data_IF_792703277004
#
_entry.id   IF_792703277004
#
_cell.length_a   1.000
_cell.length_b   1.000
_cell.length_c   1.000
_cell.angle_alpha   90.00
_cell.angle_beta   90.00
_cell.angle_gamma   90.00
#
_symmetry.space_group_name_H-M   'P 1'
#
loop_
_entity.id
_entity.type
_entity.pdbx_description
1 polymer ?
#
# COMPACT_ATOMS: atom_id res chain seq x y z
N UNK A 1 -1.04 60.16 10.69
CA UNK A 1 -0.14 59.72 11.69
C UNK A 1 0.09 58.15 11.11
N UNK A 2 0.94 57.67 9.72
CA UNK A 2 1.64 56.74 9.54
C UNK A 2 0.97 55.87 8.50
N UNK A 3 1.55 56.20 7.46
CA UNK A 3 1.70 54.97 6.25
C UNK A 3 2.74 54.34 6.96
N UNK A 4 2.61 52.80 6.41
CA UNK A 4 3.68 51.83 6.74
C UNK A 4 2.99 50.22 5.97
N UNK A 5 3.09 49.59 5.55
CA UNK A 5 4.51 49.28 5.07
C UNK A 5 4.23 48.15 3.92
N UNK A 6 5.37 48.91 2.53
CA UNK A 6 5.91 48.24 1.66
C UNK A 6 5.60 46.82 1.04
N UNK A 7 4.68 46.21 -0.10
CA UNK A 7 5.11 45.73 -0.92
C UNK A 7 6.59 45.63 -1.38
N UNK A 8 7.07 44.24 -1.42
CA UNK A 8 8.44 43.63 -2.25
C UNK A 8 9.56 42.94 -1.01
N UNK A 9 9.56 41.99 -1.14
CA UNK A 9 10.56 41.08 -0.95
C UNK A 9 10.33 39.35 -0.95
N UNK A 10 10.25 39.40 -2.09
CA UNK A 10 9.77 37.90 -2.66
C UNK A 10 11.25 37.32 -3.92
N UNK A 11 11.18 38.10 -4.63
CA UNK A 11 12.24 38.27 -5.84
C UNK A 11 14.16 37.94 -5.40
N UNK A 12 14.19 38.09 -4.46
CA UNK A 12 15.55 37.84 -4.62
C UNK A 12 16.16 36.37 -3.25
N UNK A 13 15.41 35.31 -3.63
CA UNK A 13 16.03 34.24 -2.81
C UNK A 13 15.99 32.96 -3.96
N UNK A 14 15.98 32.95 -5.07
CA UNK A 14 15.49 32.23 -6.61
C UNK A 14 17.22 32.27 -7.14
N UNK A 15 18.06 33.14 -7.39
CA UNK A 15 19.20 32.51 -7.92
C UNK A 15 20.64 31.83 -7.62
N UNK A 16 20.46 31.47 -6.03
CA UNK A 16 21.71 30.72 -5.53
C UNK A 16 21.33 29.36 -4.82
N UNK A 17 19.45 29.02 -5.01
CA UNK A 17 19.43 27.61 -5.32
C UNK A 17 19.22 26.77 -6.29
N UNK A 18 19.96 27.25 -7.54
CA UNK A 18 20.68 27.01 -8.72
C UNK A 18 21.62 26.49 -9.19
N UNK A 19 22.91 27.16 -8.25
CA UNK A 19 23.87 27.01 -8.35
C UNK A 19 24.88 25.79 -7.67
N UNK A 20 24.03 24.96 -6.36
CA UNK A 20 24.42 23.65 -6.08
C UNK A 20 24.44 22.60 -7.03
N UNK A 21 23.66 22.63 -8.63
CA UNK A 21 23.32 21.28 -9.12
C UNK A 21 24.44 20.96 -10.80
N UNK A 22 25.29 21.60 -10.24
CA UNK A 22 26.53 21.41 -11.30
C UNK A 22 28.31 20.99 -11.07
N UNK A 23 28.53 20.31 -9.88
CA UNK A 23 29.35 19.24 -9.55
C UNK A 23 28.92 18.19 -9.68
N UNK A 24 28.90 17.72 -10.73
CA UNK A 24 28.51 16.41 -10.99
C UNK A 24 30.05 15.77 -11.69
N UNK A 25 30.89 14.90 -10.66
CA UNK A 25 32.10 14.03 -10.91
C UNK A 25 31.97 13.43 -12.37
N UNK A 26 33.08 14.25 -13.30
CA UNK A 26 32.95 13.45 -14.37
C UNK A 26 34.32 12.94 -14.40
N UNK A 27 34.69 11.84 -13.88
CA UNK A 27 35.73 10.87 -13.74
C UNK A 27 36.14 10.11 -15.02
N UNK A 28 36.52 10.52 -15.70
CA UNK A 28 36.46 9.68 -16.89
C UNK A 28 37.36 8.58 -16.90
N UNK A 29 36.89 7.32 -16.75
CA UNK A 29 37.62 5.89 -17.00
C UNK A 29 38.19 5.81 -18.24
N UNK A 30 39.57 5.41 -17.99
CA UNK A 30 40.75 4.76 -18.59
C UNK A 30 40.52 3.82 -19.59
N UNK A 31 40.66 3.84 -20.93
CA UNK A 31 40.22 2.72 -21.77
C UNK A 31 40.81 1.57 -21.14
N UNK A 32 40.11 0.58 -20.48
CA UNK A 32 40.62 -0.70 -20.07
C UNK A 32 40.17 -1.39 -20.99
N UNK A 33 41.31 -2.07 -22.12
CA UNK A 33 40.85 -3.22 -22.74
C UNK A 33 39.48 -3.76 -23.21
N UNK A 34 38.65 -3.57 -23.52
CA UNK A 34 37.13 -5.08 -22.66
C UNK A 34 38.19 -6.10 -23.76
N UNK A 35 38.09 -7.27 -22.67
CA UNK A 35 38.29 -8.58 -22.88
C UNK A 35 36.88 -8.99 -23.43
N UNK A 36 36.99 -9.73 -24.62
CA UNK A 36 35.62 -10.33 -25.63
C UNK A 36 34.63 -10.48 -24.79
N UNK A 37 33.68 -9.24 -24.71
CA UNK A 37 32.69 -9.62 -24.43
C UNK A 37 31.79 -11.23 -25.45
N UNK A 38 31.53 -12.34 -24.39
CA UNK A 38 31.03 -13.33 -25.23
C UNK A 38 29.30 -12.80 -26.09
N UNK A 39 29.93 -13.31 -27.63
CA UNK A 39 28.83 -12.82 -28.74
C UNK A 39 27.69 -13.96 -27.86
N UNK A 40 26.93 -12.37 -28.58
CA UNK A 40 24.71 -12.50 -28.29
C UNK A 40 24.83 -14.46 -27.83
N UNK A 41 24.66 -14.71 -26.75
CA UNK A 41 23.70 -15.84 -26.60
C UNK A 41 22.54 -15.91 -26.01
N UNK A 42 21.40 -15.78 -26.75
CA UNK A 42 20.16 -16.35 -26.60
C UNK A 42 19.84 -16.11 -24.96
N UNK A 43 19.12 -14.85 -24.72
CA UNK A 43 18.07 -14.72 -23.61
C UNK A 43 17.26 -16.26 -23.59
N UNK A 44 17.75 -16.87 -22.08
CA UNK A 44 16.91 -17.73 -21.95
C UNK A 44 15.60 -17.52 -21.62
N UNK A 45 14.40 -18.12 -22.95
CA UNK A 45 13.12 -17.54 -22.77
C UNK A 45 12.01 -17.85 -21.42
N UNK A 46 12.95 -18.46 -20.46
CA UNK A 46 13.20 -18.82 -19.05
C UNK A 46 13.82 -18.45 -18.23
N UNK A 47 13.95 -17.17 -17.41
CA UNK A 47 14.79 -17.24 -16.57
C UNK A 47 14.67 -15.43 -15.70
N UNK A 48 15.13 -15.53 -14.72
CA UNK A 48 14.64 -14.08 -13.90
C UNK A 48 14.60 -12.59 -14.49
N UNK A 49 15.20 -12.55 -15.21
CA UNK A 49 15.79 -11.25 -16.25
C UNK A 49 13.61 -11.46 -16.83
N UNK A 50 13.65 -11.97 -17.92
CA UNK A 50 12.39 -12.39 -18.18
C UNK A 50 10.63 -12.84 -17.26
N UNK A 51 11.48 -13.08 -16.28
CA UNK A 51 10.57 -12.91 -15.10
C UNK A 51 9.82 -11.81 -14.67
N UNK A 52 11.20 -11.05 -14.72
CA UNK A 52 10.72 -9.31 -14.11
C UNK A 52 10.01 -8.32 -14.53
N UNK A 53 10.39 -8.80 -16.16
CA UNK A 53 9.72 -8.02 -17.05
C UNK A 53 8.27 -8.77 -17.89
N UNK A 54 8.30 -9.83 -17.48
CA UNK A 54 7.04 -10.26 -17.17
C UNK A 54 5.91 -9.60 -16.07
N UNK A 55 6.56 -9.45 -14.78
CA UNK A 55 5.75 -8.50 -13.81
C UNK A 55 5.85 -6.91 -14.33
N UNK A 56 6.57 -6.79 -14.83
CA UNK A 56 6.22 -5.31 -15.11
C UNK A 56 5.34 -5.16 -16.37
N UNK A 57 5.21 -5.78 -17.02
CA UNK A 57 4.13 -6.17 -18.08
C UNK A 57 2.65 -6.38 -17.36
N UNK A 58 2.70 -7.02 -16.06
CA UNK A 58 1.60 -7.11 -15.41
C UNK A 58 1.03 -6.20 -15.06
N UNK A 59 1.58 -4.70 -14.15
CA UNK A 59 1.35 -3.76 -14.03
C UNK A 59 0.57 -2.60 -15.21
N UNK A 60 1.39 -2.77 -16.36
CA UNK A 60 0.45 -1.96 -17.53
C UNK A 60 -0.87 -2.49 -17.99
N UNK A 61 -1.61 -3.76 -17.52
CA UNK A 61 -2.67 -4.59 -18.17
C UNK A 61 -3.73 -4.22 -16.87
N UNK A 62 -4.67 -4.30 -17.75
CA UNK A 62 -6.31 -4.22 -16.79
C UNK A 62 -6.82 -5.44 -15.97
N UNK A 63 -7.34 -5.56 -15.32
CA UNK A 63 -7.93 -6.62 -14.46
C UNK A 63 -8.41 -7.68 -15.65
N UNK A 64 -9.36 -7.76 -16.46
CA UNK A 64 -9.90 -8.61 -17.64
C UNK A 64 -8.81 -9.13 -18.06
N UNK A 65 -7.54 -8.62 -18.51
CA UNK A 65 -6.25 -8.77 -19.08
C UNK A 65 -5.59 -9.47 -18.49
N UNK A 66 -5.47 -9.36 -17.12
CA UNK A 66 -4.71 -10.33 -16.23
C UNK A 66 -5.27 -11.37 -15.82
N UNK A 67 -6.83 -11.46 -16.01
CA UNK A 67 -7.54 -12.74 -15.74
C UNK A 67 -7.54 -13.63 -17.15
N UNK A 68 -7.43 -12.81 -18.57
CA UNK A 68 -6.95 -13.66 -19.35
C UNK A 68 -5.70 -14.54 -19.35
N UNK A 69 -4.97 -13.53 -19.21
CA UNK A 69 -3.54 -14.52 -18.80
C UNK A 69 -3.29 -15.15 -17.91
N UNK A 70 -4.18 -15.42 -16.84
CA UNK A 70 -4.22 -16.27 -15.55
C UNK A 70 -4.97 -17.25 -16.08
N UNK A 71 -5.91 -17.30 -17.09
CA UNK A 71 -6.35 -18.81 -18.03
C UNK A 71 -5.37 -19.23 -19.07
N UNK A 72 -4.80 -18.48 -19.72
CA UNK A 72 -3.70 -18.89 -20.51
C UNK A 72 -2.78 -19.75 -19.91
N UNK A 73 -2.15 -19.12 -18.93
CA UNK A 73 -0.89 -19.67 -18.12
C UNK A 73 -1.50 -21.43 -17.15
N UNK A 74 -3.16 -21.16 -17.04
CA UNK A 74 -3.67 -22.18 -16.18
C UNK A 74 -3.45 -23.48 -17.44
N UNK A 75 -4.10 -23.07 -18.97
CA UNK A 75 -3.79 -24.12 -19.77
C UNK A 75 -2.03 -24.72 -20.27
N UNK A 76 -1.02 -24.39 -19.56
CA UNK A 76 0.20 -24.77 -19.90
C UNK A 76 0.79 -25.01 -18.54
N UNK A 77 1.65 -26.36 -19.15
CA UNK A 77 2.01 -27.30 -17.98
C UNK A 77 3.37 -26.27 -17.06
N UNK A 78 2.30 -26.61 -15.66
CA UNK A 78 3.45 -26.03 -14.94
C UNK A 78 4.70 -26.36 -14.43
N UNK A 79 5.52 -25.93 -15.39
CA UNK A 79 6.90 -25.65 -15.18
C UNK A 79 7.18 -24.79 -14.03
N UNK A 80 8.89 -24.75 -13.40
CA UNK A 80 8.82 -24.22 -12.55
C UNK A 80 8.88 -22.49 -12.89
N UNK A 81 9.15 -21.92 -14.09
CA UNK A 81 8.96 -20.59 -14.92
C UNK A 81 7.42 -20.31 -14.95
N UNK A 82 6.50 -21.22 -15.43
CA UNK A 82 4.99 -21.16 -15.57
C UNK A 82 4.27 -21.24 -13.94
N UNK A 83 4.76 -21.68 -12.83
CA UNK A 83 4.79 -21.31 -12.01
C UNK A 83 5.05 -20.27 -10.90
N UNK A 84 5.60 -19.79 -11.27
CA UNK A 84 6.40 -18.72 -10.44
C UNK A 84 5.22 -17.22 -11.70
N UNK A 85 5.33 -17.52 -12.74
CA UNK A 85 4.56 -16.59 -13.40
C UNK A 85 2.98 -16.52 -12.73
N UNK A 86 2.75 -17.88 -12.87
CA UNK A 86 1.34 -17.69 -12.17
C UNK A 86 0.78 -17.65 -10.67
N UNK A 87 1.97 -17.38 -9.80
CA UNK A 87 2.26 -17.14 -8.80
C UNK A 87 1.80 -15.44 -8.80
N UNK A 88 3.24 -14.65 -9.96
CA UNK A 88 2.61 -13.66 -9.77
C UNK A 88 1.55 -12.57 -10.48
N UNK A 89 0.64 -13.40 -11.37
CA UNK A 89 -0.46 -13.26 -11.38
C UNK A 89 -1.74 -13.49 -11.15
N UNK A 90 -1.43 -14.58 -10.13
CA UNK A 90 -2.80 -14.57 -8.74
C UNK A 90 -2.55 -13.57 -7.68
N UNK A 91 -1.06 -13.54 -7.26
CA UNK A 91 -0.85 -12.49 -6.14
C UNK A 91 -0.90 -10.99 -6.88
N UNK A 92 -1.42 -10.46 -7.97
CA UNK A 92 -1.35 -9.20 -8.65
C UNK A 92 -2.38 -8.46 -7.94
N UNK A 93 -2.37 -7.22 -7.46
CA UNK A 93 -3.66 -6.28 -6.80
C UNK A 93 -4.68 -6.16 -7.37
N UNK A 94 -4.55 -5.97 -9.23
CA UNK A 94 -5.63 -5.57 -9.55
C UNK A 94 -7.19 -6.82 -9.81
N UNK A 95 -6.22 -7.93 -9.39
CA UNK A 95 -7.49 -8.99 -9.38
C UNK A 95 -7.65 -9.99 -8.15
N UNK A 96 -8.77 -10.49 -7.82
CA UNK A 96 -8.84 -11.33 -6.42
C UNK A 96 -7.46 -11.78 -6.27
N UNK A 97 -7.27 -11.47 -5.23
CA UNK A 97 -5.68 -12.34 -5.14
C UNK A 97 -6.20 -13.58 -3.80
N UNK A 98 -4.92 -14.80 -4.36
CA UNK A 98 -5.26 -15.58 -3.47
C UNK A 98 -3.45 -16.22 -3.10
N UNK A 99 -3.25 -15.44 -2.17
CA UNK A 99 -1.43 -15.64 -1.79
C UNK A 99 -1.60 -16.78 -0.82
N UNK A 100 -2.48 -17.46 -0.34
CA UNK A 100 -2.22 -19.02 -0.22
C UNK A 100 -1.96 -20.18 -1.34
N UNK A 101 -2.46 -19.88 -2.26
CA UNK A 101 -2.06 -20.64 -3.54
C UNK A 101 -0.73 -20.50 -3.92
N UNK A 102 -0.80 -18.84 -3.88
CA UNK A 102 0.32 -18.06 -4.22
C UNK A 102 1.43 -19.12 -3.72
N UNK A 103 1.67 -18.48 -2.60
CA UNK A 103 2.59 -19.34 -1.56
C UNK A 103 3.19 -20.95 -2.11
N UNK A 104 1.64 -21.61 -2.26
CA UNK A 104 2.10 -23.06 -2.71
C UNK A 104 2.91 -23.34 -4.15
N UNK A 105 2.54 -22.34 -4.86
CA UNK A 105 3.32 -22.46 -6.34
C UNK A 105 4.85 -21.87 -5.91
N UNK A 106 5.45 -21.25 -4.83
CA UNK A 106 6.37 -20.11 -4.85
C UNK A 106 7.31 -21.90 -4.23
N UNK A 107 6.51 -22.31 -3.25
CA UNK A 107 7.19 -23.46 -2.53
C UNK A 107 7.98 -24.52 -2.99
N UNK A 108 6.85 -24.90 -4.59
CA UNK A 108 7.51 -26.06 -5.31
C UNK A 108 8.50 -25.47 -5.62
N UNK A 109 8.35 -24.11 -6.67
CA UNK A 109 10.01 -23.52 -7.59
C UNK A 109 10.87 -23.69 -6.40
N UNK A 110 10.98 -22.88 -4.90
CA UNK A 110 11.91 -23.44 -3.92
C UNK A 110 12.79 -24.82 -3.78
N UNK A 111 11.18 -25.86 -3.80
CA UNK A 111 11.83 -27.03 -3.34
C UNK A 111 12.14 -27.97 -4.54
N UNK A 112 11.69 -27.80 -5.84
CA UNK A 112 12.54 -28.19 -7.10
C UNK A 112 14.14 -28.33 -7.48
N UNK A 113 14.18 -30.00 -7.42
CA UNK A 113 15.38 -29.84 -7.78
C UNK A 113 15.80 -29.84 -8.92
N UNK A 114 14.87 -29.19 -9.98
CA UNK A 114 14.96 -28.86 -11.55
C UNK A 114 16.17 -28.02 -11.84
N UNK A 115 17.18 -27.99 -12.89
CA UNK A 115 18.20 -27.31 -13.05
C UNK A 115 17.45 -25.50 -13.62
N UNK A 116 16.29 -25.69 -14.47
CA UNK A 116 15.39 -25.01 -14.21
C UNK A 116 14.99 -23.96 -13.33
N UNK A 117 15.05 -24.32 -12.73
CA UNK A 117 14.35 -23.45 -11.13
C UNK A 117 15.83 -22.57 -10.03
N UNK A 118 16.59 -23.14 -10.13
CA UNK A 118 17.39 -23.27 -9.54
C UNK A 118 18.24 -21.65 -9.31
N UNK A 119 18.13 -21.18 -10.91
CA UNK A 119 18.30 -19.60 -11.01
C UNK A 119 16.81 -18.53 -10.44
N UNK A 120 16.12 -19.13 -10.59
CA UNK A 120 14.48 -18.51 -9.95
C UNK A 120 14.25 -18.72 -8.63
N UNK A 121 14.50 -19.41 -7.90
CA UNK A 121 14.73 -19.38 -6.28
C UNK A 121 15.01 -18.32 -5.63
N UNK A 122 15.77 -17.70 -5.80
CA UNK A 122 15.90 -16.55 -5.13
C UNK A 122 14.97 -15.42 -5.40
N UNK A 123 14.02 -15.33 -6.46
CA UNK A 123 13.00 -14.27 -7.01
C UNK A 123 12.07 -14.91 -5.88
N UNK A 124 11.84 -16.33 -6.36
CA UNK A 124 10.73 -17.11 -5.56
C UNK A 124 10.72 -16.60 -4.22
N UNK A 125 11.30 -16.75 -3.14
CA UNK A 125 12.02 -16.56 -1.64
C UNK A 125 11.22 -15.11 -1.62
N UNK A 126 12.06 -14.25 -2.56
CA UNK A 126 11.56 -12.72 -2.31
C UNK A 126 10.08 -12.44 -2.59
N UNK A 127 9.55 -13.11 -3.29
CA UNK A 127 7.82 -12.91 -3.31
C UNK A 127 7.18 -13.47 -2.42
N UNK A 128 8.07 -14.49 -2.14
CA UNK A 128 7.36 -15.47 -0.61
C UNK A 128 7.13 -14.68 0.60
N UNK A 129 8.10 -14.45 0.85
CA UNK A 129 8.22 -13.04 1.88
C UNK A 129 7.03 -11.67 1.53
N UNK A 130 6.89 -11.15 0.51
CA UNK A 130 6.48 -10.60 0.45
C UNK A 130 4.92 -10.90 0.32
N UNK A 131 4.09 -12.14 -0.13
CA UNK A 131 3.54 -12.14 -0.02
C UNK A 131 2.60 -13.12 1.59
N UNK A 132 3.50 -13.27 2.20
CA UNK A 132 3.00 -13.14 3.57
C UNK A 132 3.10 -11.84 4.28
N UNK A 133 3.98 -11.17 4.37
CA UNK A 133 4.01 -9.46 4.91
C UNK A 133 2.53 -9.27 4.24
N UNK A 134 2.41 -9.05 3.19
CA UNK A 134 0.95 -8.99 2.36
C UNK A 134 -0.47 -9.46 3.51
N UNK A 135 -0.35 -10.62 3.60
CA UNK A 135 -1.50 -11.22 4.26
C UNK A 135 -1.12 -11.13 5.39
N UNK A 136 -0.32 -10.83 6.60
CA UNK A 136 -0.18 -9.96 7.70
C UNK A 136 -1.16 -8.88 7.60
N UNK A 137 -0.80 -7.80 6.57
CA UNK A 137 -1.21 -6.74 6.94
C UNK A 137 -2.72 -6.59 6.39
N UNK A 138 -3.47 -7.63 5.31
CA UNK A 138 -4.66 -7.90 5.31
C UNK A 138 -5.51 -8.47 6.56
N UNK A 139 -4.46 -9.35 7.76
CA UNK A 139 -5.22 -9.82 8.50
C UNK A 139 -5.36 -8.25 9.49
N UNK A 140 -4.17 -7.32 9.63
CA UNK A 140 -4.44 -6.50 10.57
C UNK A 140 -5.34 -5.62 10.37
N UNK A 141 -6.06 -4.85 8.77
CA UNK A 141 -6.59 -4.75 8.29
C UNK A 141 -8.21 -4.97 8.75
N UNK A 142 -8.36 -6.18 8.38
CA UNK A 142 -9.83 -6.58 8.95
C UNK A 142 -10.46 -6.89 10.21
N UNK A 143 -8.90 -7.03 11.57
CA UNK A 143 -9.43 -6.38 12.73
C UNK A 143 -9.46 -5.37 12.98
N UNK A 144 -9.12 -4.04 12.69
CA UNK A 144 -9.15 -3.29 12.36
C UNK A 144 -10.46 -2.59 11.85
N UNK A 145 -10.66 -3.07 11.04
CA UNK A 145 -12.69 -3.16 10.30
C UNK A 145 -12.90 -3.26 11.05
N UNK A 146 -13.24 -4.71 12.08
CA UNK A 146 -14.15 -4.96 12.95
C UNK A 146 -14.44 -4.23 14.74
N UNK A 147 -12.81 -3.81 15.24
CA UNK A 147 -12.86 -2.76 16.13
C UNK A 147 -13.83 -1.58 15.53
N UNK A 148 -13.57 -0.90 14.15
CA UNK A 148 -13.90 0.20 14.00
C UNK A 148 -15.74 0.17 14.27
N UNK A 149 -16.22 -1.05 13.18
CA UNK A 149 -17.75 -1.43 13.26
C UNK A 149 -18.59 -1.58 15.10
N UNK A 150 -17.59 -2.24 15.60
CA UNK A 150 -17.93 -2.30 17.12
C UNK A 150 -18.09 -0.93 17.84
N UNK A 151 -16.67 -0.34 17.60
CA UNK A 151 -16.71 1.40 18.19
C UNK A 151 -18.19 2.24 17.54
N UNK A 152 -18.62 2.01 16.18
CA UNK A 152 -19.43 2.91 15.63
C UNK A 152 -20.74 2.14 16.14
N UNK A 153 -21.18 0.58 16.50
CA UNK A 153 -22.23 0.40 17.23
C UNK A 153 -22.42 0.75 18.60
N UNK A 154 -21.50 0.78 19.39
CA UNK A 154 -21.31 1.43 20.75
C UNK A 154 -21.31 2.66 20.96
N UNK A 155 -20.82 3.63 19.53
CA UNK A 155 -21.33 5.08 19.80
C UNK A 155 -23.11 4.93 19.51
N UNK A 156 -23.16 4.56 18.97
CA UNK A 156 -25.09 4.20 18.09
C UNK A 156 -25.80 4.31 19.75
N UNK A 157 -25.60 3.11 20.19
CA UNK A 157 -25.92 2.49 21.71
C UNK A 157 -25.66 3.69 22.44
N UNK A 158 -24.98 4.70 22.70
CA UNK A 158 -24.45 5.66 23.48
C UNK A 158 -25.57 7.06 22.98
N UNK A 159 -25.67 7.32 21.77
CA UNK A 159 -26.39 7.69 21.65
C UNK A 159 -28.11 8.18 21.63
N UNK A 160 -28.10 6.33 21.76
CA UNK A 160 -29.71 6.16 21.62
C UNK A 160 -29.77 6.33 23.24
N UNK A 161 -29.19 6.18 24.19
CA UNK A 161 -29.37 6.42 25.44
C UNK A 161 -29.66 8.27 25.74
N UNK A 162 -28.62 9.11 25.21
CA UNK A 162 -28.93 10.20 25.39
C UNK A 162 -29.89 10.63 24.15
N UNK A 163 -30.29 10.73 23.62
CA UNK A 163 -31.85 10.77 23.17
C UNK A 163 -33.21 10.39 24.08
N UNK A 164 -32.71 9.39 24.55
CA UNK A 164 -34.19 8.92 25.90
C UNK A 164 -33.33 9.27 26.78
N UNK A 165 -32.90 9.96 27.54
CA UNK A 165 -32.48 10.58 28.62
C UNK A 165 -33.23 12.03 28.37
N UNK A 166 -33.07 12.37 26.99
CA UNK A 166 -32.99 13.90 26.67
C UNK A 166 -34.68 14.13 26.50
N UNK A 167 -35.68 12.96 26.05
CA UNK A 167 -36.88 12.71 25.97
C UNK A 167 -37.67 12.56 27.40
N UNK A 168 -36.67 11.93 28.73
CA UNK A 168 -37.41 11.58 29.77
C UNK A 168 -37.40 13.57 30.37
N UNK A 169 -36.12 14.37 30.11
CA UNK A 169 -35.78 15.52 30.91
C UNK A 169 -36.81 16.34 30.30
N UNK A 170 -37.43 16.37 28.98
CA UNK A 170 -38.30 16.75 28.53
C UNK A 170 -40.22 16.76 28.92
N UNK A 171 -40.62 15.73 29.39
CA UNK A 171 -41.43 14.79 29.96
C UNK A 171 -41.85 15.13 31.58
N UNK A 172 -40.88 15.30 31.71
CA UNK A 172 -40.84 15.32 33.30
C UNK A 172 -41.21 16.93 33.76
N UNK A 173 -42.60 17.08 34.93
CA UNK A 173 -43.44 18.28 35.13
C UNK A 173 -42.62 19.23 35.37
N UNK A 174 -42.21 20.51 34.54
CA UNK A 174 -41.72 21.56 35.38
C UNK A 174 -42.36 21.86 37.41
N UNK A 175 -41.26 21.43 37.74
CA UNK A 175 -41.34 21.72 39.53
C UNK A 175 -41.83 23.17 39.63
N UNK A 176 -42.96 23.41 40.07
CA UNK A 176 -43.93 24.64 40.34
C UNK A 176 -42.28 25.94 41.13
N UNK A 177 -41.95 26.75 40.44
CA UNK A 177 -41.32 27.51 40.94
C UNK A 177 -41.91 28.33 42.04
N UNK A 178 -41.14 27.64 42.95
CA UNK A 178 -41.81 28.60 44.59
C UNK A 178 -41.42 29.96 43.94
N UNK A 179 -41.46 31.48 43.93
CA UNK A 179 -41.50 32.81 43.83
C UNK A 179 -40.26 32.92 44.91
N UNK A 180 -38.85 33.04 44.52
CA UNK A 180 -37.59 33.61 45.46
C UNK A 180 -38.46 34.57 45.90
N UNK A 181 -38.70 34.87 47.16
CA UNK A 181 -39.31 36.18 47.98
C UNK A 181 -37.82 36.90 48.14
N UNK A 182 -38.19 37.98 47.59
CA UNK A 182 -37.07 39.72 47.50
C UNK A 182 -36.78 39.46 48.67
N UNK A 183 -35.84 39.70 49.69
CA UNK A 183 -35.70 40.19 51.05
C UNK A 183 -35.30 41.34 50.48
N UNK A 184 -35.71 43.12 50.50
CA UNK A 184 -35.39 43.68 50.75
C UNK A 184 -34.32 44.00 52.12
N UNK A 185 -32.98 44.70 51.47
CA UNK A 185 -31.87 44.55 52.65
C UNK A 185 -32.00 45.12 54.10
N UNK A 186 -31.56 44.72 54.81
CA UNK A 186 -31.36 45.56 55.97
C UNK A 186 -29.98 46.27 56.04
N UNK A 187 -29.64 47.36 55.65
CA UNK A 187 -28.83 48.22 56.06
C UNK A 187 -28.31 48.52 57.28
N UNK A 188 -26.99 47.65 57.74
CA UNK A 188 -26.22 48.26 58.83
C UNK A 188 -24.61 48.37 58.70
#
# INVERSE_FOLDING_TARGET
>A
MNDNKKIGSVKCWLPILLALALFGCASEPKPVSRPPMPESGVIPESGVIPALSYYQMLHRMSAAEIGRERMVLAALPMTPYGQLRMAMVIGHPRVQQDYGRALGLLDGVLKSTDPAAQPLQLLARLLADNYLERQKMESQLEKHGQQLKESQRKAAELQEKIDGLADIERTLPQRPRTPRAMTPGVAR
#
